data_IF_909740474251
#
_entry.id   IF_909740474251
#
_cell.length_a   1.000
_cell.length_b   1.000
_cell.length_c   1.000
_cell.angle_alpha   90.00
_cell.angle_beta   90.00
_cell.angle_gamma   90.00
#
_symmetry.space_group_name_H-M   'P 1'
#
loop_
_entity.id
_entity.type
_entity.pdbx_description
1 polymer ?
#
# COMPACT_ATOMS: atom_id res chain seq x y z
N UNK A 1 9.20 -11.27 26.88
CA UNK A 1 8.57 -11.62 25.59
C UNK A 1 6.65 -11.63 25.15
N UNK A 2 6.16 -10.08 26.07
CA UNK A 2 4.67 -10.33 25.90
C UNK A 2 4.51 -8.69 25.70
N UNK A 3 5.37 -7.87 25.86
CA UNK A 3 5.11 -6.64 25.61
C UNK A 3 4.88 -6.18 24.25
N UNK A 4 5.64 -6.60 23.19
CA UNK A 4 5.70 -5.93 22.19
C UNK A 4 4.66 -6.66 20.74
N UNK A 5 3.61 -7.34 21.17
CA UNK A 5 2.78 -7.76 20.46
C UNK A 5 1.12 -6.95 20.70
N UNK A 6 1.38 -5.83 21.66
CA UNK A 6 0.11 -5.02 21.99
C UNK A 6 0.63 -3.41 21.19
N UNK A 7 2.04 -3.31 20.79
CA UNK A 7 1.90 -2.26 19.72
C UNK A 7 1.58 -2.39 18.06
N UNK A 8 1.63 -3.66 17.57
CA UNK A 8 1.61 -4.33 16.34
C UNK A 8 0.29 -4.17 16.13
N UNK A 9 -0.99 -4.39 16.80
CA UNK A 9 -2.25 -3.98 17.14
C UNK A 9 -2.91 -3.21 17.00
N UNK A 10 -2.26 -1.93 17.80
CA UNK A 10 -2.37 -0.54 18.12
C UNK A 10 -2.46 -0.09 17.10
N UNK A 11 -1.57 -0.26 15.75
CA UNK A 11 -1.61 0.82 14.53
C UNK A 11 -2.88 0.21 13.62
N UNK A 12 -2.64 -0.98 13.64
CA UNK A 12 -3.74 -1.62 12.95
C UNK A 12 -5.37 -0.93 13.75
N UNK A 13 -5.63 -1.01 14.95
CA UNK A 13 -6.50 -0.93 15.52
C UNK A 13 -7.18 0.93 15.50
N UNK A 14 -6.09 1.61 15.34
CA UNK A 14 -6.15 3.49 15.44
C UNK A 14 -6.40 3.23 13.86
N UNK A 15 -6.79 2.43 12.73
CA UNK A 15 -7.31 2.89 11.33
C UNK A 15 -8.72 2.26 11.54
N UNK A 16 -9.06 1.00 12.86
CA UNK A 16 -10.66 0.09 12.91
C UNK A 16 -11.44 1.27 13.72
N UNK A 17 -11.37 2.23 13.99
CA UNK A 17 -12.08 3.65 14.94
C UNK A 17 -12.95 3.49 14.27
N UNK A 18 -12.67 3.70 12.81
CA UNK A 18 -13.96 4.78 12.11
C UNK A 18 -14.88 3.40 10.97
N UNK A 19 -14.53 2.46 11.07
CA UNK A 19 -15.30 1.61 10.15
C UNK A 19 -14.46 1.03 8.93
N UNK A 20 -12.84 1.16 8.70
CA UNK A 20 -11.54 1.05 7.86
C UNK A 20 -11.38 -0.54 7.47
N UNK A 21 -11.59 -1.14 6.89
CA UNK A 21 -11.06 -2.26 6.78
C UNK A 21 -9.57 -2.16 6.17
N UNK A 22 -8.56 -2.22 6.58
CA UNK A 22 -7.15 -2.09 6.58
C UNK A 22 -6.76 -3.72 5.51
N UNK A 23 -6.29 -4.31 4.44
CA UNK A 23 -5.87 -5.34 4.12
C UNK A 23 -4.15 -4.90 3.63
N UNK A 24 -3.00 -5.18 4.06
CA UNK A 24 -1.18 -5.26 3.51
C UNK A 24 -1.61 -6.27 2.51
N UNK A 25 -1.26 -5.51 1.40
CA UNK A 25 -1.21 -6.49 0.01
C UNK A 25 0.83 -6.72 -0.18
N UNK A 26 1.23 -7.89 0.00
CA UNK A 26 2.61 -8.21 0.22
C UNK A 26 3.27 -9.13 -0.99
N UNK A 27 2.15 -9.39 -1.31
CA UNK A 27 2.16 -10.62 -3.07
C UNK A 27 1.41 -10.60 -3.83
N UNK A 28 1.35 -11.22 -4.61
CA UNK A 28 0.71 -10.71 -6.52
C UNK A 28 -0.31 -11.81 -6.31
N UNK A 29 -0.44 -12.66 -5.80
CA UNK A 29 -1.13 -13.91 -5.48
C UNK A 29 -2.28 -13.01 -4.08
N UNK A 30 -2.26 -11.99 -3.30
CA UNK A 30 -2.82 -11.25 -2.20
C UNK A 30 -3.35 -10.56 -2.90
N UNK A 31 -2.83 -9.70 -4.15
CA UNK A 31 -3.22 -8.27 -5.18
C UNK A 31 -4.19 -9.00 -5.49
N UNK A 32 -4.39 -10.22 -6.50
CA UNK A 32 -5.49 -10.50 -6.90
C UNK A 32 -6.82 -11.56 -6.12
N UNK A 33 -6.33 -12.15 -5.16
CA UNK A 33 -7.21 -12.43 -3.96
C UNK A 33 -8.03 -11.28 -3.59
N UNK A 34 -7.47 -9.87 -2.95
CA UNK A 34 -8.08 -9.31 -2.19
C UNK A 34 -8.62 -7.97 -3.08
N UNK A 35 -8.17 -7.94 -4.30
CA UNK A 35 -8.65 -6.72 -5.52
C UNK A 35 -9.68 -7.52 -6.24
N UNK A 36 -10.75 -6.08 -7.15
CA UNK A 36 -11.28 -6.86 -7.77
C UNK A 36 -10.59 -6.06 -9.23
N UNK A 37 -11.06 -6.28 -10.59
CA UNK A 37 -10.43 -5.90 -11.61
C UNK A 37 -10.30 -4.73 -11.82
N UNK A 38 -11.22 -3.65 -11.26
CA UNK A 38 -11.32 -2.31 -11.20
C UNK A 38 -10.49 -1.44 -10.31
N UNK A 39 -10.14 -2.42 -9.12
CA UNK A 39 -9.09 -1.87 -7.90
C UNK A 39 -7.91 -2.11 -8.08
N UNK A 40 -7.44 -3.46 -9.40
CA UNK A 40 -6.42 -3.95 -9.98
C UNK A 40 -5.78 -2.35 -10.54
N UNK A 41 -6.90 -2.16 -11.15
CA UNK A 41 -6.35 -0.91 -12.12
C UNK A 41 -5.80 0.41 -11.50
N UNK A 42 -5.96 0.53 -10.28
CA UNK A 42 -5.35 1.47 -9.51
C UNK A 42 -4.49 1.12 -8.91
N UNK A 43 -3.64 -0.26 -8.60
CA UNK A 43 -2.12 -0.78 -8.51
C UNK A 43 -1.40 -0.27 -9.88
N UNK A 44 -2.27 -0.81 -11.55
CA UNK A 44 -1.10 -0.36 -12.43
C UNK A 44 -0.99 1.55 -12.68
N UNK A 45 -1.74 2.29 -12.10
CA UNK A 45 -1.52 3.87 -12.30
C UNK A 45 -0.64 4.24 -10.98
N UNK A 46 -1.00 3.54 -10.12
CA UNK A 46 0.13 3.77 -8.66
C UNK A 46 1.57 3.51 -9.39
N UNK A 47 2.18 1.95 -10.39
CA UNK A 47 3.38 1.56 -10.46
C UNK A 47 3.38 2.33 -11.85
N UNK A 48 2.75 3.14 -12.88
CA UNK A 48 2.93 3.78 -13.79
C UNK A 48 3.59 5.16 -13.19
N UNK A 49 3.24 5.50 -12.60
CA UNK A 49 3.85 6.90 -11.46
C UNK A 49 5.22 7.09 -11.61
N UNK A 50 5.68 5.47 -10.56
CA UNK A 50 7.52 5.46 -10.64
C UNK A 50 8.25 4.78 -11.86
N UNK A 51 7.61 4.86 -13.29
CA UNK A 51 7.82 4.53 -14.30
C UNK A 51 8.03 2.60 -14.48
N UNK A 52 7.61 2.29 -13.00
CA UNK A 52 8.43 0.55 -13.21
C UNK A 52 7.00 -0.26 -13.05
N UNK A 53 6.84 -1.34 -14.44
CA UNK A 53 5.53 -1.60 -13.98
C UNK A 53 5.33 -2.68 -13.17
N UNK A 54 3.83 -2.94 -12.70
CA UNK A 54 3.52 -3.78 -11.62
C UNK A 54 3.90 -5.17 -11.87
N UNK A 55 4.21 -5.64 -12.61
CA UNK A 55 4.54 -7.16 -12.99
C UNK A 55 6.02 -7.43 -12.55
N UNK A 56 6.46 -6.13 -12.85
CA UNK A 56 8.06 -6.40 -12.28
C UNK A 56 8.89 -6.14 -10.99
N UNK A 57 7.55 -6.01 -10.18
CA UNK A 57 7.76 -5.54 -8.85
C UNK A 57 8.04 -6.58 -7.55
N UNK A 58 9.28 -6.61 -7.23
CA UNK A 58 9.84 -7.32 -5.86
C UNK A 58 8.75 -6.93 -4.68
N UNK A 59 7.38 -8.09 -4.12
CA UNK A 59 7.08 -7.30 -2.83
C UNK A 59 7.89 -7.70 -1.87
N UNK A 60 7.37 -6.87 -0.62
CA UNK A 60 8.00 -7.12 0.51
C UNK A 60 7.47 -8.98 1.25
N UNK A 61 8.16 -9.69 1.36
CA UNK A 61 8.09 -11.15 2.05
C UNK A 61 7.76 -11.52 3.05
N UNK A 62 6.70 -12.22 3.85
CA UNK A 62 5.71 -12.19 4.89
C UNK A 62 6.95 -12.35 6.19
N UNK A 63 8.24 -12.89 5.98
CA UNK A 63 9.18 -12.68 6.91
C UNK A 63 9.84 -11.73 7.44
N UNK A 64 10.16 -10.77 6.35
CA UNK A 64 10.05 -9.30 6.10
C UNK A 64 9.48 -8.32 6.64
N UNK A 65 8.16 -8.38 6.90
CA UNK A 65 7.26 -7.49 7.17
C UNK A 65 7.61 -7.04 8.38
N UNK A 66 7.55 -7.83 9.63
CA UNK A 66 7.57 -7.67 10.93
C UNK A 66 8.72 -6.62 11.11
N UNK A 67 10.03 -6.70 10.31
CA UNK A 67 11.33 -5.91 10.64
C UNK A 67 11.13 -4.66 9.73
N UNK A 68 10.50 -4.72 8.33
CA UNK A 68 9.48 -3.43 7.64
C UNK A 68 9.49 -2.22 8.82
N UNK A 69 7.98 -3.09 9.12
CA UNK A 69 7.29 -1.88 10.17
C UNK A 69 7.79 -1.45 11.63
N UNK A 70 9.20 -1.87 11.65
CA UNK A 70 9.66 -1.50 12.59
C UNK A 70 10.80 -0.31 12.62
N UNK A 71 10.75 -0.38 10.74
CA UNK A 71 12.02 0.52 10.47
C UNK A 71 11.99 1.39 9.68
N UNK A 72 10.86 2.31 9.53
CA UNK A 72 10.16 2.99 8.91
C UNK A 72 11.86 4.47 8.17
N UNK A 73 12.41 4.35 9.08
CA UNK A 73 13.58 5.47 8.83
C UNK A 73 15.04 4.62 8.37
N UNK A 74 15.15 3.67 8.46
CA UNK A 74 16.22 2.73 7.54
C UNK A 74 15.99 2.45 6.24
N UNK A 75 14.96 2.89 5.52
CA UNK A 75 14.30 2.50 4.31
C UNK A 75 14.09 4.13 3.62
N UNK A 76 14.48 4.06 2.57
CA UNK A 76 13.49 5.34 1.46
C UNK A 76 12.71 4.78 0.74
N UNK A 77 11.66 6.03 1.51
CA UNK A 77 10.30 5.27 1.24
C UNK A 77 9.63 6.46 0.32
N UNK A 78 8.79 5.50 -0.82
CA UNK A 78 7.95 6.56 -1.65
C UNK A 78 6.56 5.84 -1.46
N UNK A 79 5.96 6.54 -1.30
CA UNK A 79 4.52 6.29 -0.93
C UNK A 79 3.18 7.13 -2.06
N UNK A 80 2.60 6.74 -2.70
CA UNK A 80 1.70 6.89 -3.80
C UNK A 80 0.68 6.39 -3.21
N UNK A 81 -0.72 7.41 -3.27
CA UNK A 81 -2.44 6.70 -2.95
C UNK A 81 -3.14 7.18 -3.75
N UNK A 82 -4.03 6.63 -4.53
CA UNK A 82 -5.30 6.56 -5.37
C UNK A 82 -5.92 5.98 -4.47
N UNK A 83 -7.30 7.17 -4.70
CA UNK A 83 -8.38 6.32 -4.21
C UNK A 83 -9.62 6.85 -5.42
N UNK A 84 -10.53 5.81 -5.14
CA UNK A 84 -11.68 6.04 -5.99
C UNK A 84 -12.86 6.44 -4.94
N UNK A 85 -14.14 6.86 -5.40
CA UNK A 85 -15.03 7.72 -4.82
C UNK A 85 -16.34 7.11 -4.32
N UNK A 86 -16.54 6.08 -5.72
CA UNK A 86 -17.63 5.34 -5.65
C UNK A 86 -17.11 3.58 -5.88
N UNK A 87 -17.89 2.93 -4.41
CA UNK A 87 -17.88 1.63 -4.53
C UNK A 87 -18.57 0.67 -5.14
N UNK A 88 -19.79 1.78 -5.64
CA UNK A 88 -20.85 0.66 -6.49
C UNK A 88 -21.39 0.63 -7.71
N UNK A 89 -20.34 1.08 -8.35
CA UNK A 89 -20.54 1.37 -9.98
C UNK A 89 -19.92 2.28 -10.69
N UNK A 90 -18.51 2.41 -11.23
CA UNK A 90 -17.64 3.04 -12.84
C UNK A 90 -16.96 4.04 -11.94
N UNK A 91 -15.23 3.19 -11.92
CA UNK A 91 -14.32 4.23 -11.95
C UNK A 91 -14.53 5.39 -12.72
N UNK A 92 -14.37 6.65 -12.16
CA UNK A 92 -14.77 8.12 -12.60
C UNK A 92 -13.45 7.49 -14.23
N UNK A 93 -14.60 7.64 -15.26
CA UNK A 93 -14.01 8.16 -16.90
C UNK A 93 -12.52 9.16 -16.71
N UNK A 94 -12.52 10.16 -16.03
CA UNK A 94 -11.59 11.12 -15.82
C UNK A 94 -10.46 10.32 -14.97
N UNK A 95 -9.28 11.09 -15.52
CA UNK A 95 -7.65 10.98 -14.93
C UNK A 95 -8.24 11.18 -13.54
N UNK A 96 -7.93 9.97 -12.63
CA UNK A 96 -8.14 10.48 -11.01
C UNK A 96 -7.01 11.25 -10.67
N UNK A 97 -6.99 12.42 -10.20
CA UNK A 97 -5.75 12.81 -9.41
C UNK A 97 -4.58 12.03 -9.01
N UNK A 98 -3.32 12.27 -8.11
CA UNK A 98 -3.01 11.59 -7.86
C UNK A 98 -3.27 12.03 -6.33
N UNK A 99 -4.19 11.31 -5.72
CA UNK A 99 -4.45 11.31 -3.91
C UNK A 99 -3.34 12.17 -3.07
N UNK A 100 -2.24 11.78 -2.94
CA UNK A 100 -1.35 12.26 -2.32
C UNK A 100 -0.17 11.16 -3.25
N UNK A 101 1.33 12.31 -3.34
CA UNK A 101 2.81 11.59 -3.69
C UNK A 101 3.78 11.94 -2.33
N UNK A 102 4.30 11.12 -1.36
CA UNK A 102 5.40 11.71 -0.73
C UNK A 102 5.98 10.95 -0.70
N UNK A 103 7.58 11.39 -0.24
CA UNK A 103 8.86 11.17 -0.46
C UNK A 103 9.75 10.83 0.73
N UNK A 104 10.14 10.16 1.30
CA UNK A 104 10.60 9.92 2.52
C UNK A 104 11.99 9.73 2.73
N UNK A 105 13.16 10.79 3.94
CA UNK A 105 14.60 10.00 3.37
C UNK A 105 14.51 9.24 4.32
N UNK A 106 15.72 8.01 3.39
CA UNK A 106 16.15 7.26 4.27
C UNK A 106 17.17 6.73 4.10
N UNK A 107 18.48 5.66 4.66
CA UNK A 107 19.47 5.33 4.76
C UNK A 107 20.26 4.24 4.20
N UNK A 108 19.41 3.38 3.53
CA UNK A 108 20.00 2.58 2.55
C UNK A 108 19.30 3.18 1.26
N UNK A 109 20.69 2.67 0.26
CA UNK A 109 20.56 2.77 -0.94
C UNK A 109 19.95 1.85 -1.86
N UNK A 110 18.97 2.26 -2.82
CA UNK A 110 18.45 1.69 -3.89
C UNK A 110 18.93 0.62 -4.65
N UNK A 111 19.31 -0.47 -3.59
CA UNK A 111 19.71 -1.96 -3.96
C UNK A 111 18.37 -3.23 -3.68
N UNK A 112 17.88 -2.94 -5.52
CA UNK A 112 16.71 -4.04 -5.12
C UNK A 112 15.39 -3.22 -4.76
N UNK A 113 14.49 -2.75 -4.81
CA UNK A 113 13.18 -2.19 -4.11
C UNK A 113 12.22 -3.26 -4.12
N UNK A 114 11.58 -3.05 -3.13
CA UNK A 114 10.87 -3.58 -2.57
C UNK A 114 9.43 -2.85 -2.55
N UNK A 115 8.04 -3.58 -2.60
CA UNK A 115 6.86 -3.04 -2.82
C UNK A 115 5.39 -3.67 -1.72
N UNK A 116 5.13 -2.59 -1.05
CA UNK A 116 3.77 -3.05 -0.38
C UNK A 116 2.62 -1.93 -0.80
N UNK A 117 1.47 -2.89 -0.50
CA UNK A 117 0.55 -1.91 -1.10
C UNK A 117 -0.35 -2.06 0.20
N UNK A 118 -1.23 -1.30 0.31
CA UNK A 118 -2.34 -0.81 1.38
C UNK A 118 -3.51 -0.57 0.72
N UNK A 119 -4.53 -1.56 1.13
CA UNK A 119 -5.99 -1.58 0.55
C UNK A 119 -6.73 -1.19 1.70
N UNK A 120 -7.49 -0.66 1.82
CA UNK A 120 -8.45 0.51 2.72
C UNK A 120 -9.66 0.76 2.34
N UNK A 121 -10.80 0.41 2.47
CA UNK A 121 -12.31 0.64 2.74
C UNK A 121 -12.63 1.53 3.77
N UNK A 122 -13.87 2.11 2.81
CA UNK A 122 -14.33 3.10 4.29
C UNK A 122 -15.50 3.61 3.47
N UNK A 123 -17.38 3.59 4.15
CA UNK A 123 -18.53 3.37 2.94
C UNK A 123 -18.88 3.81 2.01
N UNK A 124 -17.99 4.49 1.45
CA UNK A 124 -18.59 4.85 -0.49
C UNK A 124 -16.96 4.98 -1.09
N UNK A 125 -15.68 4.98 -0.28
CA UNK A 125 -14.05 4.95 -1.26
C UNK A 125 -13.52 3.94 -0.72
N UNK A 126 -12.77 3.52 -1.62
CA UNK A 126 -11.76 2.66 -2.01
C UNK A 126 -10.17 3.33 -1.88
N UNK A 127 -9.30 2.92 -0.85
CA UNK A 127 -8.02 3.61 -1.26
C UNK A 127 -7.02 2.58 -1.34
N UNK A 128 -6.06 2.45 -2.40
CA UNK A 128 -5.19 1.76 -1.94
C UNK A 128 -3.58 2.75 -2.50
N UNK A 129 -2.71 2.24 -1.27
CA UNK A 129 -1.95 3.15 -1.64
C UNK A 129 -0.04 2.09 -1.90
N UNK A 130 0.18 2.26 -2.64
CA UNK A 130 1.63 1.74 -3.33
C UNK A 130 2.62 2.34 -2.19
N UNK A 131 3.73 1.83 -1.98
CA UNK A 131 5.01 1.99 -0.93
C UNK A 131 5.59 1.54 -1.22
N UNK A 132 6.78 1.90 -2.16
CA UNK A 132 8.03 1.54 -2.28
C UNK A 132 9.12 2.25 -1.66
N UNK A 133 10.07 1.09 -1.09
CA UNK A 133 11.37 0.73 -0.20
C UNK A 133 12.49 0.42 -1.03
N UNK A 134 13.49 1.53 -0.52
CA UNK A 134 14.88 1.17 -0.78
C UNK A 134 15.68 1.46 0.32
#
# INVERSE_FOLDING_TARGET
MKKLIILGILLVHFLCSYGQYGVIINSKEKLNQYLDSTTIYLAYECSEILGTPLDSLRYVEDEQYDAYMQCEYDYKLIQISRCNFDNTRKLYKEELPITTYKAYPGTVKADEPRVIFLYSTSDSRVRLTMQYFY
#
